data_IF_966201090838
#
_entry.id   IF_966201090838
#
_cell.length_a   1.000
_cell.length_b   1.000
_cell.length_c   1.000
_cell.angle_alpha   90.00
_cell.angle_beta   90.00
_cell.angle_gamma   90.00
#
_symmetry.space_group_name_H-M   'P 1'
#
loop_
_entity.id
_entity.type
_entity.pdbx_description
1 polymer ?
#
# COMPACT_ATOMS: atom_id res chain seq x y z
N UNK A 1 -9.99 -61.50 -23.50
CA UNK A 1 -9.50 -60.30 -24.06
C UNK A 1 -10.43 -59.30 -23.65
N UNK A 2 -11.78 -59.15 -23.56
CA UNK A 2 -13.02 -58.23 -23.38
C UNK A 2 -13.06 -57.64 -22.09
N UNK A 3 -12.69 -58.46 -21.10
CA UNK A 3 -13.09 -57.93 -20.02
C UNK A 3 -11.93 -56.72 -19.65
N UNK A 4 -11.10 -56.81 -19.71
CA UNK A 4 -9.53 -56.12 -19.19
C UNK A 4 -9.75 -54.66 -19.60
N UNK A 5 -10.06 -54.56 -21.01
CA UNK A 5 -10.57 -53.64 -21.88
C UNK A 5 -11.46 -52.77 -21.10
N UNK A 6 -12.67 -53.25 -20.89
CA UNK A 6 -13.96 -52.54 -19.70
C UNK A 6 -13.66 -52.20 -18.22
N UNK A 7 -12.57 -52.91 -17.79
CA UNK A 7 -11.80 -52.13 -16.33
C UNK A 7 -10.91 -50.90 -16.87
N UNK A 8 -9.89 -51.37 -17.85
CA UNK A 8 -8.95 -50.27 -18.06
C UNK A 8 -10.45 -48.33 -18.50
N UNK A 9 -11.19 -48.92 -19.22
CA UNK A 9 -12.32 -48.07 -19.46
C UNK A 9 -12.88 -46.98 -18.13
N UNK A 10 -13.24 -47.65 -17.18
CA UNK A 10 -13.93 -47.07 -15.89
C UNK A 10 -12.54 -46.32 -14.94
N UNK A 11 -11.01 -47.01 -15.23
CA UNK A 11 -10.04 -46.31 -14.17
C UNK A 11 -9.96 -44.88 -15.34
N UNK A 12 -10.44 -45.06 -16.50
CA UNK A 12 -10.10 -43.31 -17.32
C UNK A 12 -11.53 -42.40 -16.64
N UNK A 13 -11.99 -42.67 -16.75
CA UNK A 13 -13.65 -42.16 -16.80
C UNK A 13 -13.46 -41.77 -14.92
N UNK A 14 -13.25 -42.62 -13.58
CA UNK A 14 -13.08 -42.23 -12.81
C UNK A 14 -12.00 -41.17 -12.50
N UNK A 15 -10.79 -41.69 -12.81
CA UNK A 15 -9.86 -40.77 -13.08
C UNK A 15 -10.30 -39.17 -13.57
N UNK A 16 -10.58 -39.29 -14.80
CA UNK A 16 -11.03 -38.42 -15.34
C UNK A 16 -12.40 -37.17 -14.64
N UNK A 17 -12.99 -37.61 -14.02
CA UNK A 17 -14.09 -37.08 -12.68
C UNK A 17 -13.55 -36.95 -11.43
N UNK A 18 -12.52 -36.93 -11.28
CA UNK A 18 -11.65 -36.92 -10.01
C UNK A 18 -10.75 -35.95 -10.49
N UNK A 19 -10.68 -35.44 -11.73
CA UNK A 19 -10.21 -34.03 -12.03
C UNK A 19 -11.00 -33.09 -12.37
N UNK A 20 -12.17 -33.20 -12.51
CA UNK A 20 -13.27 -32.37 -12.26
C UNK A 20 -13.87 -31.63 -11.32
N UNK A 21 -13.47 -32.95 -10.09
CA UNK A 21 -14.45 -32.62 -8.88
C UNK A 21 -13.39 -31.76 -8.17
N UNK A 22 -12.36 -32.05 -8.54
CA UNK A 22 -10.70 -31.50 -7.64
C UNK A 22 -10.42 -30.22 -8.18
N UNK A 23 -11.15 -29.86 -9.01
CA UNK A 23 -10.84 -28.23 -9.06
C UNK A 23 -11.02 -27.30 -7.75
N UNK A 24 -10.23 -27.10 -7.30
CA UNK A 24 -9.69 -26.18 -6.06
C UNK A 24 -9.63 -25.11 -6.65
N UNK A 25 -10.43 -24.29 -6.15
CA UNK A 25 -10.84 -22.74 -6.55
C UNK A 25 -9.47 -22.70 -5.55
N UNK A 26 -8.54 -21.83 -6.81
CA UNK A 26 -7.15 -21.54 -6.33
C UNK A 26 -7.60 -19.68 -6.20
N UNK A 27 -8.75 -19.88 -4.34
CA UNK A 27 -8.47 -18.48 -4.41
C UNK A 27 -7.28 -18.25 -3.87
N UNK A 28 -6.67 -17.33 -4.87
CA UNK A 28 -5.50 -16.66 -4.12
C UNK A 28 -5.53 -15.27 -3.27
N UNK A 29 -5.39 -15.86 -2.20
CA UNK A 29 -6.14 -15.21 -0.72
C UNK A 29 -5.67 -13.55 -0.76
N UNK A 30 -7.43 -13.34 -0.85
CA UNK A 30 -6.94 -11.15 -0.49
C UNK A 30 -6.90 -11.40 0.81
N UNK A 31 -5.74 -9.95 0.61
CA UNK A 31 -5.08 -9.76 1.88
C UNK A 31 -5.98 -8.92 2.76
N UNK A 32 -5.99 -8.91 3.75
CA UNK A 32 -6.51 -8.01 4.77
C UNK A 32 -5.87 -6.97 5.50
N UNK A 33 -4.51 -6.88 5.00
CA UNK A 33 -3.60 -6.13 5.53
C UNK A 33 -3.79 -4.21 4.91
N UNK A 34 -2.76 -3.81 5.17
CA UNK A 34 -2.80 -2.44 4.80
C UNK A 34 -1.71 -2.07 3.59
N UNK A 35 -1.67 -1.44 2.00
CA UNK A 35 -0.94 -1.39 1.39
C UNK A 35 -0.55 0.33 1.11
N UNK A 36 0.01 0.66 1.32
CA UNK A 36 0.36 2.35 1.43
C UNK A 36 1.96 2.53 0.85
N UNK A 37 1.81 3.75 0.03
CA UNK A 37 3.15 4.24 0.10
C UNK A 37 3.30 5.78 1.08
N UNK A 38 4.79 6.27 0.85
CA UNK A 38 4.95 7.21 1.68
C UNK A 38 5.94 8.13 0.76
N UNK A 39 5.74 9.20 1.16
CA UNK A 39 6.61 10.17 0.24
C UNK A 39 6.54 11.42 0.66
N UNK A 40 7.78 12.12 0.65
CA UNK A 40 8.52 13.40 0.46
C UNK A 40 8.66 14.12 -0.33
N UNK A 41 8.73 15.55 -0.02
CA UNK A 41 9.36 16.45 -1.00
C UNK A 41 9.84 17.42 -0.34
N UNK A 42 11.02 18.04 -0.91
CA UNK A 42 12.23 18.75 -0.16
C UNK A 42 13.61 17.94 -0.38
N UNK A 43 14.70 19.14 -0.12
CA UNK A 43 15.81 18.11 0.32
C UNK A 43 16.83 19.09 1.55
N UNK A 44 16.44 19.29 2.19
CA UNK A 44 16.37 20.22 3.31
C UNK A 44 17.15 19.24 4.15
N UNK A 45 18.25 19.48 5.61
CA UNK A 45 19.03 18.31 6.25
C UNK A 45 17.80 18.03 7.52
N UNK A 46 16.78 19.32 7.74
CA UNK A 46 15.93 18.80 8.45
C UNK A 46 14.70 18.22 7.68
N UNK A 47 14.64 18.36 6.76
CA UNK A 47 13.08 16.89 6.04
C UNK A 47 14.17 15.92 6.39
N UNK A 48 15.10 15.75 5.88
CA UNK A 48 16.00 14.83 6.05
C UNK A 48 15.77 13.82 7.08
N UNK A 49 15.97 14.65 7.95
CA UNK A 49 15.88 13.72 9.47
C UNK A 49 14.76 13.55 9.86
N UNK A 50 13.92 13.88 9.15
CA UNK A 50 12.22 13.70 9.83
C UNK A 50 11.83 12.44 9.14
N UNK A 51 12.30 12.54 7.32
CA UNK A 51 12.09 11.51 6.85
C UNK A 51 12.47 9.87 7.14
N UNK A 52 14.07 10.04 7.83
CA UNK A 52 14.14 8.72 8.25
C UNK A 52 13.62 8.89 9.77
N UNK A 53 13.06 9.37 10.40
CA UNK A 53 12.45 8.69 11.58
C UNK A 53 11.07 8.11 11.04
N UNK A 54 10.50 8.57 10.09
CA UNK A 54 9.05 7.85 9.82
C UNK A 54 9.74 6.75 8.88
N UNK A 55 10.18 6.64 7.74
CA UNK A 55 11.25 5.55 7.28
C UNK A 55 11.15 4.37 8.32
N UNK A 56 12.09 5.02 9.62
CA UNK A 56 12.51 4.11 10.54
C UNK A 56 11.26 3.17 11.35
N UNK A 57 10.38 3.99 11.56
CA UNK A 57 8.98 3.30 12.13
C UNK A 57 8.44 2.93 10.77
N UNK A 58 8.12 3.22 9.48
CA UNK A 58 6.86 2.55 8.69
C UNK A 58 8.19 1.01 8.68
N UNK A 59 9.01 0.94 8.78
CA UNK A 59 9.59 -0.42 8.29
C UNK A 59 10.36 -1.32 9.66
N UNK A 60 9.97 -0.67 10.72
CA UNK A 60 10.07 -1.12 11.89
C UNK A 60 8.79 -2.00 12.49
N UNK A 61 8.97 -3.07 13.52
CA UNK A 61 8.63 -3.99 13.91
C UNK A 61 7.46 -3.45 14.97
N UNK A 62 6.98 -1.72 15.71
CA UNK A 62 6.42 -1.76 16.26
C UNK A 62 5.52 -0.60 15.50
N UNK A 63 4.91 -0.91 14.47
CA UNK A 63 3.80 -0.50 13.57
C UNK A 63 2.38 -0.98 13.94
N UNK A 64 2.67 -2.03 13.98
CA UNK A 64 1.48 -3.01 14.64
C UNK A 64 0.74 -2.64 15.72
N UNK A 65 1.67 -2.20 17.09
CA UNK A 65 1.70 -2.24 18.32
C UNK A 65 0.87 -0.97 18.30
N UNK A 66 1.63 0.22 17.56
CA UNK A 66 1.34 1.41 17.90
C UNK A 66 -0.01 1.94 17.07
N UNK A 67 0.34 1.63 15.85
CA UNK A 67 -1.04 2.03 14.67
C UNK A 67 -2.32 1.07 15.08
N UNK A 68 -2.43 -0.33 16.25
CA UNK A 68 -3.37 -0.95 15.90
C UNK A 68 -4.06 -1.60 14.94
N UNK A 69 -2.79 -2.23 13.90
CA UNK A 69 -3.31 -2.66 12.78
C UNK A 69 -2.62 -4.11 12.92
N UNK A 70 -2.95 -4.76 11.54
CA UNK A 70 -2.47 -5.79 11.24
C UNK A 70 -1.58 -6.15 10.07
N UNK A 71 -0.42 -5.56 10.14
CA UNK A 71 0.72 -4.83 9.25
C UNK A 71 1.90 -6.76 9.39
N UNK A 72 1.18 -7.26 7.98
CA UNK A 72 2.49 -8.42 8.05
C UNK A 72 3.63 -7.87 7.69
N UNK A 73 4.84 -8.03 8.66
CA UNK A 73 5.69 -7.61 8.64
C UNK A 73 6.65 -8.30 7.24
N UNK A 74 6.95 -7.43 6.51
CA UNK A 74 7.76 -6.96 5.15
C UNK A 74 6.95 -7.55 4.00
N UNK A 75 5.09 -7.34 4.21
CA UNK A 75 5.04 -7.79 2.72
C UNK A 75 4.02 -6.64 2.71
N UNK A 76 3.08 -6.18 4.17
CA UNK A 76 2.40 -5.21 3.51
C UNK A 76 3.37 -3.70 3.57
N UNK A 77 2.99 -3.52 2.15
CA UNK A 77 3.91 -2.72 1.68
C UNK A 77 3.90 -1.50 2.16
N UNK A 78 4.79 -0.36 2.83
CA UNK A 78 4.87 0.99 3.36
C UNK A 78 6.64 1.64 2.49
N UNK A 79 6.20 2.00 1.23
CA UNK A 79 7.48 1.80 0.74
C UNK A 79 8.02 3.14 0.05
N UNK A 80 9.06 3.60 0.21
CA UNK A 80 9.53 5.02 0.14
C UNK A 80 10.99 5.08 -1.18
N UNK A 81 9.83 5.72 -1.84
CA UNK A 81 10.67 6.38 -3.56
C UNK A 81 9.00 6.88 -4.04
N UNK A 82 9.16 8.16 -4.37
CA UNK A 82 9.09 8.44 -5.74
C UNK A 82 9.35 7.45 -7.39
N UNK A 83 10.51 7.55 -7.13
CA UNK A 83 11.05 6.89 -8.43
C UNK A 83 10.15 5.30 -8.49
N UNK A 84 9.91 4.71 -7.32
CA UNK A 84 9.61 3.28 -8.05
C UNK A 84 8.02 3.55 -7.90
N UNK A 85 7.03 4.33 -7.47
CA UNK A 85 5.93 4.71 -7.44
C UNK A 85 5.80 5.44 -9.24
N UNK A 86 6.97 6.11 -9.73
CA UNK A 86 7.10 6.43 -11.00
C UNK A 86 5.79 7.60 -10.95
N UNK A 87 5.84 8.16 -10.00
CA UNK A 87 5.17 9.38 -9.99
C UNK A 87 5.20 10.78 -9.41
N UNK A 88 5.12 11.36 -10.42
CA UNK A 88 5.88 12.89 -10.67
C UNK A 88 5.35 13.71 -9.48
N UNK A 89 6.84 14.13 -8.88
CA UNK A 89 7.02 15.51 -7.96
C UNK A 89 5.98 16.82 -7.86
N UNK A 90 5.89 16.95 -9.28
CA UNK A 90 4.38 17.73 -10.12
C UNK A 90 3.04 17.25 -9.48
N UNK A 91 2.88 16.17 -9.79
CA UNK A 91 1.10 15.35 -9.09
C UNK A 91 1.29 15.33 -7.87
N UNK A 92 2.24 15.04 -6.78
CA UNK A 92 2.32 15.35 -5.55
C UNK A 92 2.02 16.23 -5.37
N UNK A 93 2.78 17.77 -5.94
CA UNK A 93 2.31 18.98 -5.71
C UNK A 93 1.33 19.62 -5.43
N UNK A 94 0.63 19.29 -7.20
CA UNK A 94 -1.03 19.50 -7.53
C UNK A 94 -1.99 19.05 -6.44
N UNK A 95 -1.59 17.35 -5.76
CA UNK A 95 -2.51 17.12 -5.09
C UNK A 95 -2.26 17.50 -3.76
N UNK A 96 -1.47 17.41 -3.06
CA UNK A 96 -0.93 18.03 -1.65
C UNK A 96 -0.83 19.39 -1.46
N UNK A 97 -0.29 19.91 -2.21
CA UNK A 97 0.07 21.41 -1.77
C UNK A 97 -1.26 22.12 -2.81
N UNK A 98 -1.34 22.14 -3.83
CA UNK A 98 -2.32 22.64 -4.66
C UNK A 98 -3.90 22.60 -4.36
N UNK A 99 -3.87 21.15 -4.16
CA UNK A 99 -5.47 20.86 -3.26
C UNK A 99 -6.01 21.25 -5.10
N UNK A 100 -5.34 20.60 -6.48
CA UNK A 100 -6.22 20.62 -7.31
C UNK A 100 -6.77 19.76 -7.85
N UNK A 101 -8.04 19.18 -7.32
CA UNK A 101 -9.01 17.63 -7.48
C UNK A 101 -9.17 17.60 -8.71
N UNK A 102 -8.55 18.31 -10.13
CA UNK A 102 -8.84 17.38 -10.95
C UNK A 102 -7.03 16.24 -11.40
N UNK A 103 -6.35 16.50 -10.38
CA UNK A 103 -4.96 15.52 -10.50
C UNK A 103 -5.67 14.81 -9.20
N UNK A 104 -6.77 14.72 -8.61
CA UNK A 104 -6.82 13.27 -7.44
C UNK A 104 -7.42 12.14 -8.31
N UNK A 105 -7.83 12.17 -10.06
CA UNK A 105 -7.88 10.81 -10.80
C UNK A 105 -6.90 10.35 -11.16
N UNK A 106 -5.96 11.18 -11.43
CA UNK A 106 -4.42 10.65 -11.69
C UNK A 106 -3.97 9.73 -10.61
N UNK A 107 -3.62 10.73 -9.96
CA UNK A 107 -3.00 9.81 -8.11
C UNK A 107 -3.88 8.56 -8.07
N UNK A 108 -4.60 9.09 -8.34
CA UNK A 108 -5.54 7.40 -7.52
C UNK A 108 -5.71 6.85 -8.67
N UNK A 109 -5.40 6.54 -10.17
CA UNK A 109 -5.06 5.87 -11.06
C UNK A 109 -3.19 5.33 -11.10
N UNK A 110 -2.84 5.75 -10.86
CA UNK A 110 -1.17 5.29 -10.49
C UNK A 110 -1.12 4.76 -9.47
N UNK A 111 -1.56 4.79 -8.17
CA UNK A 111 -1.78 3.84 -7.08
C UNK A 111 -2.23 2.62 -7.29
N UNK A 112 -3.63 2.73 -8.11
CA UNK A 112 -4.37 1.61 -8.42
C UNK A 112 -3.20 0.81 -8.91
N UNK A 113 -2.73 1.03 -10.05
CA UNK A 113 -1.94 0.88 -11.35
C UNK A 113 -0.73 0.06 -10.90
N UNK A 114 -0.52 0.60 -9.13
CA UNK A 114 0.78 0.03 -8.86
C UNK A 114 0.84 -1.84 -8.90
N UNK A 115 1.76 -2.27 -8.96
CA UNK A 115 2.77 -3.40 -8.84
C UNK A 115 3.63 -3.64 -8.70
N UNK A 116 4.38 -4.42 -6.97
CA UNK A 116 5.47 -5.11 -6.70
C UNK A 116 5.05 -6.86 -6.61
N UNK A 117 5.29 -7.21 -7.82
CA UNK A 117 5.89 -8.77 -7.83
C UNK A 117 6.11 -9.69 -6.23
N UNK A 118 7.48 -9.17 -6.18
CA UNK A 118 7.90 -9.48 -5.01
C UNK A 118 7.31 -9.11 -3.84
N UNK A 119 7.00 -8.82 -3.55
CA UNK A 119 6.05 -8.02 -2.46
C UNK A 119 4.49 -8.59 -2.13
N UNK A 120 4.72 -9.52 -3.34
CA UNK A 120 2.73 -9.87 -3.83
C UNK A 120 2.32 -8.31 -3.46
N UNK A 121 2.14 -7.13 -4.04
CA UNK A 121 1.14 -6.46 -4.49
C UNK A 121 0.73 -6.14 -5.75
N UNK A 122 -0.71 -7.02 -5.89
CA UNK A 122 -1.14 -7.24 -7.09
C UNK A 122 -2.10 -6.34 -7.50
N UNK A 123 -3.05 -5.74 -6.32
CA UNK A 123 -4.13 -5.25 -6.39
C UNK A 123 -4.13 -3.27 -6.64
N UNK A 124 -2.75 -3.12 -6.47
CA UNK A 124 -2.61 -1.42 -6.19
C UNK A 124 -1.91 -1.44 -4.65
N UNK A 125 -2.06 -0.07 -4.31
CA UNK A 125 -2.02 0.59 -2.86
C UNK A 125 -3.43 1.23 -2.73
N UNK A 126 -3.67 0.84 -1.26
CA UNK A 126 -4.38 1.96 -0.93
C UNK A 126 -4.74 3.49 -0.74
N UNK A 127 -3.65 4.06 -0.28
CA UNK A 127 -3.20 5.34 -0.27
C UNK A 127 -1.79 5.78 -0.24
N UNK A 128 -1.24 6.97 -0.08
CA UNK A 128 -0.29 7.30 0.18
C UNK A 128 -0.17 8.76 1.34
N UNK A 129 0.45 8.08 2.18
CA UNK A 129 1.22 8.87 3.23
C UNK A 129 2.09 10.49 2.48
N UNK A 130 2.10 11.47 2.62
CA UNK A 130 2.65 12.44 2.18
C UNK A 130 3.42 13.60 3.10
N UNK A 131 4.48 13.70 3.03
CA UNK A 131 5.21 14.83 3.95
C UNK A 131 5.60 16.23 3.30
N UNK A 132 5.15 17.11 3.36
CA UNK A 132 5.92 18.50 2.73
C UNK A 132 6.95 18.86 3.63
N UNK A 133 8.08 18.76 3.05
CA UNK A 133 9.54 19.36 3.78
C UNK A 133 9.69 20.78 3.04
N UNK A 134 9.18 21.14 1.99
CA UNK A 134 9.23 22.29 1.62
C UNK A 134 8.91 23.73 2.01
N UNK A 135 7.12 23.61 2.39
CA UNK A 135 6.47 24.58 2.64
C UNK A 135 5.82 24.44 4.03
N UNK A 136 4.98 23.49 4.25
CA UNK A 136 4.08 23.64 5.54
C UNK A 136 5.10 23.03 6.52
N UNK A 137 5.80 21.91 6.09
CA UNK A 137 6.25 20.67 7.36
C UNK A 137 5.17 19.56 7.83
N UNK A 138 3.74 19.55 6.69
CA UNK A 138 2.73 18.71 7.27
C UNK A 138 2.94 17.43 6.98
N UNK A 139 2.64 16.70 7.53
CA UNK A 139 1.74 15.23 7.44
C UNK A 139 0.60 15.08 6.50
N UNK A 140 0.09 14.52 5.58
CA UNK A 140 -0.94 14.27 4.75
C UNK A 140 -0.92 12.98 4.04
N UNK A 141 -2.27 12.75 3.77
CA UNK A 141 -2.74 11.49 3.19
C UNK A 141 -3.86 11.21 1.94
N UNK A 142 -3.59 10.82 0.99
CA UNK A 142 -4.38 10.56 0.02
C UNK A 142 -5.01 8.92 0.21
N UNK A 143 -6.45 8.66 0.35
CA UNK A 143 -6.57 7.13 -0.32
C UNK A 143 -7.29 7.32 -1.52
N UNK A 144 -6.82 5.79 -2.47
CA UNK A 144 -7.33 5.90 -3.33
C UNK A 144 -8.54 5.78 -3.92
N UNK A 145 -9.05 6.76 -4.68
CA UNK A 145 -10.52 7.21 -5.19
C UNK A 145 -11.30 8.08 -4.37
N UNK A 146 -10.27 8.73 -3.35
CA UNK A 146 -10.99 10.15 -2.19
C UNK A 146 -11.16 11.16 -3.41
N UNK A 147 -11.80 12.22 -2.64
CA UNK A 147 -11.87 13.73 -3.11
C UNK A 147 -11.51 14.95 -2.29
N UNK A 148 -10.74 13.85 -1.89
CA UNK A 148 -10.13 15.26 -0.67
C UNK A 148 -8.49 14.55 -0.14
N UNK A 149 -7.99 15.57 0.12
CA UNK A 149 -6.10 14.88 1.33
C UNK A 149 -6.47 15.23 2.46
N UNK A 150 -6.27 14.22 3.54
CA UNK A 150 -6.55 14.54 5.17
C UNK A 150 -5.10 15.07 5.17
N UNK A 151 -5.28 15.89 6.28
CA UNK A 151 -3.92 16.44 6.77
C UNK A 151 -4.04 16.48 8.62
N UNK A 152 -2.38 16.20 9.16
CA UNK A 152 -2.19 16.23 10.31
C UNK A 152 -2.28 17.43 10.43
N UNK A 153 -3.43 17.68 11.79
CA UNK A 153 -3.49 19.23 11.88
C UNK A 153 -2.19 19.91 12.55
N UNK A 154 -1.08 19.51 12.81
CA UNK A 154 0.04 20.05 13.38
C UNK A 154 1.18 19.89 12.47
N UNK A 155 1.58 20.92 12.16
CA UNK A 155 3.43 21.13 11.35
C UNK A 155 4.48 20.44 12.15
N UNK A 156 5.30 20.02 11.69
CA UNK A 156 6.53 19.20 12.14
C UNK A 156 7.40 19.89 12.45
N UNK A 157 8.55 19.66 12.85
CA UNK A 157 10.07 20.27 12.84
C UNK A 157 10.89 19.32 12.91
N UNK A 158 12.47 19.33 12.75
CA UNK A 158 13.56 18.10 12.88
C UNK A 158 13.41 17.52 13.90
N UNK A 159 13.20 18.85 15.18
CA UNK A 159 13.42 18.17 16.51
C UNK A 159 11.89 17.28 17.31
N UNK A 160 10.73 17.00 16.22
CA UNK A 160 9.53 16.87 17.05
C UNK A 160 10.11 15.01 17.42
N UNK A 161 8.75 15.14 18.47
CA UNK A 161 9.32 13.68 19.20
C UNK A 161 9.15 12.78 18.39
N UNK A 162 9.50 11.23 18.18
CA UNK A 162 9.78 10.56 17.71
C UNK A 162 7.76 9.75 17.64
N UNK A 163 7.09 9.73 18.79
CA UNK A 163 6.47 8.90 19.57
C UNK A 163 4.84 10.16 18.63
N UNK A 164 5.43 11.98 18.70
CA UNK A 164 4.65 12.39 17.63
C UNK A 164 4.31 12.62 16.60
N UNK A 165 5.73 11.74 15.55
CA UNK A 165 5.61 11.92 14.05
C UNK A 165 4.66 10.42 13.98
N UNK A 166 4.66 9.44 14.64
CA UNK A 166 4.17 8.28 14.74
C UNK A 166 2.77 8.25 14.53
N UNK A 167 2.28 8.84 16.20
CA UNK A 167 0.93 8.74 16.30
C UNK A 167 0.36 9.61 15.00
N UNK A 168 0.67 10.91 14.30
CA UNK A 168 0.61 11.23 13.21
C UNK A 168 0.67 10.56 11.73
N UNK A 169 1.56 9.49 11.44
CA UNK A 169 1.40 8.35 10.37
C UNK A 169 0.29 7.52 10.81
N UNK A 170 0.30 7.14 12.16
CA UNK A 170 -0.95 6.17 12.27
C UNK A 170 -2.29 6.56 11.49
N UNK A 171 -2.75 8.07 12.69
CA UNK A 171 -3.99 8.80 12.27
C UNK A 171 -3.96 8.94 10.82
N UNK A 172 -3.38 9.02 9.83
CA UNK A 172 -3.01 9.05 8.35
C UNK A 172 -3.04 8.08 7.49
N UNK A 173 -3.04 6.51 8.01
CA UNK A 173 -3.18 5.62 7.36
C UNK A 173 -4.18 5.75 6.48
N UNK A 174 -4.13 5.53 5.55
CA UNK A 174 -4.84 5.14 4.18
C UNK A 174 -5.81 3.66 4.64
N UNK A 175 -7.42 4.10 4.36
CA UNK A 175 -8.48 2.46 4.88
C UNK A 175 -8.40 1.98 3.61
N UNK A 176 -8.23 0.38 3.48
CA UNK A 176 -8.25 -0.37 2.97
C UNK A 176 -9.24 -0.45 2.14
N UNK A 177 -8.94 0.18 0.62
CA UNK A 177 -10.11 0.39 -0.47
C UNK A 177 -9.58 -0.77 -1.58
N UNK A 178 -8.92 -1.71 -1.67
CA UNK A 178 -9.09 -3.04 -2.28
C UNK A 178 -10.50 -3.84 -2.35
N UNK A 179 -10.79 -4.73 -2.88
CA UNK A 179 -11.50 -5.32 -3.43
C UNK A 179 -10.88 -6.48 -2.59
N UNK A 180 -11.82 -7.45 -1.85
CA UNK A 180 -11.23 -8.75 -0.76
C UNK A 180 -11.50 -9.98 -1.99
#
# INVERSE_FOLDING_TARGET
>A
MKIAIFWRRIEIVVALAFCILFSMDSFAGARSDHFVAWSSIGSDPDNRALAEKIKEFANGDRIDSICGIQWKNNDSILYFNNRVLKIPDDLLRKVFIERNTESFPALSRALRSFRHPERNVRDGLDGIVFYDGERSFRMMSFTVGARSVKTYPQAFKASAKTKEIERAFCSLLPPITRAP
#
